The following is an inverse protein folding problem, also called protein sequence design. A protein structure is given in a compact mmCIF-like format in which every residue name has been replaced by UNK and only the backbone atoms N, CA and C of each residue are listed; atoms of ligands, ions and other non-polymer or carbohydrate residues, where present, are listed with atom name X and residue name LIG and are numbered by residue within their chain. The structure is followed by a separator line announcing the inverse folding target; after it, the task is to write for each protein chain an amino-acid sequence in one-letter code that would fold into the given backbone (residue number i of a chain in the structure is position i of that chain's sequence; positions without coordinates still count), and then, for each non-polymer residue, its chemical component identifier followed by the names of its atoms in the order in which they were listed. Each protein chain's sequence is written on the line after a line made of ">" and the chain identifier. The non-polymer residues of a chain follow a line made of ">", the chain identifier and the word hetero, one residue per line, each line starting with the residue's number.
data_IF_145614041254
#
_entry.id   IF_145614041254
#
_cell.length_a   1.000
_cell.length_b   1.000
_cell.length_c   1.000
_cell.angle_alpha   90.00
_cell.angle_beta   90.00
_cell.angle_gamma   90.00
#
_symmetry.space_group_name_H-M   'P 1'
#
loop_
_entity.id
_entity.type
_entity.pdbx_description
1 polymer ?
#
# COMPACT_ATOMS: atom_id res chain seq x y z
N UNK A 1 12.16 -4.89 -31.77
CA UNK A 1 12.07 -3.79 -32.08
C UNK A 1 10.86 -2.93 -31.23
N UNK A 2 9.57 -3.40 -30.73
CA UNK A 2 8.40 -2.56 -30.44
C UNK A 2 8.72 -2.44 -29.01
N UNK A 3 9.53 -3.43 -28.04
CA UNK A 3 9.76 -3.75 -26.96
C UNK A 3 10.97 -2.68 -26.56
N UNK A 4 11.65 -2.02 -27.37
CA UNK A 4 12.78 -1.14 -27.28
C UNK A 4 12.48 0.15 -26.92
N UNK A 5 11.41 0.19 -27.71
CA UNK A 5 10.73 1.81 -27.77
C UNK A 5 9.38 2.16 -26.41
N UNK A 6 9.10 0.45 -26.06
CA UNK A 6 8.10 0.92 -25.13
C UNK A 6 9.38 1.28 -24.00
N UNK A 7 10.36 0.92 -23.78
CA UNK A 7 11.31 0.75 -22.77
C UNK A 7 11.70 2.17 -22.62
N UNK A 8 12.03 2.60 -23.64
CA UNK A 8 12.83 4.24 -23.72
C UNK A 8 11.43 5.47 -23.61
N UNK A 9 10.53 5.09 -23.62
CA UNK A 9 8.80 5.57 -23.57
C UNK A 9 9.05 5.93 -21.80
N UNK A 10 8.57 4.76 -21.32
CA UNK A 10 8.45 4.71 -19.98
C UNK A 10 9.92 5.14 -19.00
N UNK A 11 11.35 5.17 -19.53
CA UNK A 11 12.46 5.39 -18.43
C UNK A 11 11.99 7.15 -18.77
N UNK A 12 11.93 7.54 -19.83
CA UNK A 12 11.40 9.29 -20.55
C UNK A 12 10.35 9.69 -18.95
N UNK A 13 9.39 8.97 -19.37
CA UNK A 13 8.41 9.63 -17.80
C UNK A 13 8.39 9.22 -16.88
N UNK A 14 9.23 8.39 -16.09
CA UNK A 14 10.09 8.07 -14.78
C UNK A 14 11.03 9.17 -14.98
N UNK A 15 11.84 9.67 -15.58
CA UNK A 15 12.76 10.41 -15.53
C UNK A 15 12.15 12.03 -15.29
N UNK A 16 10.80 12.57 -16.07
CA UNK A 16 9.83 12.99 -16.18
C UNK A 16 9.40 13.59 -14.07
N UNK A 17 9.23 12.07 -14.08
CA UNK A 17 8.17 12.10 -12.78
C UNK A 17 9.83 12.07 -11.57
N UNK A 18 10.84 11.77 -11.83
CA UNK A 18 11.91 12.23 -10.61
C UNK A 18 12.49 13.50 -10.85
N UNK A 19 12.52 13.87 -11.99
CA UNK A 19 12.44 15.28 -12.21
C UNK A 19 11.81 16.06 -11.53
N UNK A 20 10.04 16.17 -12.17
CA UNK A 20 9.34 16.79 -11.28
C UNK A 20 9.13 16.47 -9.34
N UNK A 21 9.19 15.68 -9.42
CA UNK A 21 9.07 14.77 -7.83
C UNK A 21 10.43 14.76 -6.65
N UNK A 22 10.17 14.73 -5.84
CA UNK A 22 11.22 14.47 -4.46
C UNK A 22 12.24 13.63 -5.32
N UNK A 23 13.52 13.47 -5.19
CA UNK A 23 14.23 12.02 -5.89
C UNK A 23 14.59 11.17 -4.47
N UNK A 24 14.00 11.59 -3.51
CA UNK A 24 14.01 10.55 -1.84
C UNK A 24 12.60 9.48 -2.67
N UNK A 25 13.23 8.06 -2.74
CA UNK A 25 12.02 6.92 -2.88
C UNK A 25 11.55 6.42 -1.29
N UNK A 26 9.69 6.47 -1.66
CA UNK A 26 9.25 5.71 -0.39
C UNK A 26 9.66 4.70 0.34
N UNK A 27 10.40 3.69 0.03
CA UNK A 27 11.18 3.28 0.91
C UNK A 27 12.71 3.55 1.73
N UNK A 28 13.15 4.80 1.36
CA UNK A 28 14.04 5.62 2.04
C UNK A 28 13.57 6.37 2.85
N UNK A 29 12.22 7.12 2.47
CA UNK A 29 12.00 7.65 3.55
C UNK A 29 10.47 7.34 4.49
N UNK A 30 10.33 5.90 4.15
CA UNK A 30 9.85 4.69 5.32
C UNK A 30 11.50 4.68 6.41
N UNK A 31 12.12 4.50 6.18
CA UNK A 31 13.13 4.08 6.64
C UNK A 31 13.63 5.18 7.52
N UNK A 32 14.31 6.01 6.93
CA UNK A 32 14.42 7.87 7.44
C UNK A 32 13.13 8.22 8.57
N UNK A 33 11.87 7.85 8.15
CA UNK A 33 10.57 7.72 8.96
C UNK A 33 10.94 6.61 10.22
N UNK A 34 11.33 5.65 10.38
CA UNK A 34 11.56 4.65 11.36
C UNK A 34 12.80 4.92 11.94
N UNK A 35 14.19 6.05 11.35
CA UNK A 35 15.06 6.27 12.10
C UNK A 35 14.55 7.58 12.89
N UNK A 36 13.93 8.51 12.50
CA UNK A 36 13.07 9.01 13.52
C UNK A 36 12.38 8.90 14.73
N UNK A 37 11.77 7.78 14.36
CA UNK A 37 11.01 7.20 15.41
C UNK A 37 11.89 6.39 16.12
N UNK A 38 12.98 5.89 16.29
CA UNK A 38 13.66 5.64 17.35
C UNK A 38 14.52 6.42 17.71
N UNK A 39 15.43 7.57 17.22
CA UNK A 39 15.76 8.40 17.55
C UNK A 39 14.69 9.09 18.46
N UNK A 40 13.81 9.57 18.34
CA UNK A 40 12.63 10.19 18.96
C UNK A 40 12.14 9.22 20.29
N UNK A 41 12.79 7.55 20.27
CA UNK A 41 11.96 7.01 21.33
C UNK A 41 12.92 7.08 22.01
N UNK A 42 14.84 6.80 21.75
CA UNK A 42 15.88 6.59 22.56
C UNK A 42 15.90 8.41 23.28
N UNK A 43 15.88 8.95 22.24
CA UNK A 43 16.60 10.30 22.80
C UNK A 43 15.09 11.49 23.46
N UNK A 44 14.42 10.95 23.55
CA UNK A 44 13.32 12.25 23.99
C UNK A 44 12.51 11.69 25.23
N UNK A 45 11.59 10.47 24.53
CA UNK A 45 10.93 9.31 25.53
C UNK A 45 11.03 8.44 26.74
N UNK A 46 12.60 7.77 26.36
CA UNK A 46 13.09 7.08 26.83
C UNK A 46 13.86 7.64 28.38
N UNK A 47 13.98 8.92 28.29
CA UNK A 47 14.52 9.61 29.24
C UNK A 47 13.31 10.13 30.24
N UNK A 48 12.53 10.81 29.28
CA UNK A 48 11.20 11.04 30.49
C UNK A 48 10.57 9.52 30.94
N UNK A 49 10.42 9.00 30.26
CA UNK A 49 9.21 7.95 30.70
C UNK A 49 10.42 7.06 31.83
N UNK A 50 11.27 7.06 31.62
CA UNK A 50 12.15 6.18 32.68
C UNK A 50 12.49 7.12 34.27
N UNK A 51 11.55 8.36 34.39
CA UNK A 51 11.99 9.18 35.23
C UNK A 51 10.37 8.80 36.35
N UNK A 52 10.59 8.84 38.05
CA UNK A 52 9.60 8.24 38.86
C UNK A 52 8.70 9.02 38.63
N UNK A 53 7.38 8.63 38.28
CA UNK A 53 6.05 9.82 38.59
C UNK A 53 5.60 9.87 39.78
N UNK A 54 5.39 11.39 39.95
CA UNK A 54 4.94 11.91 41.31
C UNK A 54 3.83 11.18 42.03
N UNK A 55 3.77 11.31 43.27
CA UNK A 55 2.17 10.33 43.34
C UNK A 55 0.85 10.80 43.18
N UNK A 56 1.03 12.85 42.94
CA UNK A 56 0.20 12.98 42.66
C UNK A 56 -0.34 13.15 41.41
N UNK A 57 1.14 12.89 40.74
CA UNK A 57 0.75 12.42 38.79
C UNK A 57 -0.11 11.24 38.71
N UNK A 58 0.45 10.52 39.32
CA UNK A 58 -0.17 8.97 39.30
C UNK A 58 -1.33 8.87 39.44
N UNK A 59 -1.96 9.54 40.55
CA UNK A 59 -3.35 9.75 41.21
C UNK A 59 -4.14 10.50 40.18
N UNK A 60 -3.51 11.45 39.34
CA UNK A 60 -4.44 12.42 38.28
C UNK A 60 -4.46 11.28 37.47
N UNK A 61 -3.26 11.06 37.10
CA UNK A 61 -3.53 9.71 35.77
C UNK A 61 -4.20 8.41 35.82
N UNK A 62 -4.39 7.85 37.08
CA UNK A 62 -5.38 6.70 37.45
C UNK A 62 -7.18 7.20 37.91
N UNK A 63 -7.15 8.77 38.21
CA UNK A 63 -8.57 9.30 38.04
C UNK A 63 -9.29 9.57 36.52
N UNK A 64 -8.14 9.72 35.40
CA UNK A 64 -8.56 10.19 34.16
C UNK A 64 -8.66 8.64 33.60
N UNK A 65 -8.28 7.57 33.77
CA UNK A 65 -8.16 6.22 33.30
C UNK A 65 -9.85 5.24 34.00
N UNK A 66 -9.38 5.88 35.12
CA UNK A 66 -11.26 5.09 35.43
C UNK A 66 -12.71 5.68 34.80
N UNK A 67 -12.26 6.88 34.26
CA UNK A 67 -13.43 7.45 33.57
C UNK A 67 -13.68 6.56 32.09
N UNK A 68 -13.18 5.67 32.04
CA UNK A 68 -13.28 4.75 30.92
C UNK A 68 -13.95 3.38 31.37
N UNK A 69 -15.33 2.88 30.20
CA UNK A 69 -15.53 2.18 30.56
C UNK A 69 -14.41 0.94 30.33
N UNK A 70 -14.93 -0.19 31.56
CA UNK A 70 -13.76 -1.07 31.81
C UNK A 70 -13.12 -2.42 30.60
N UNK A 71 -14.17 -2.68 29.87
CA UNK A 71 -13.89 -2.59 28.66
C UNK A 71 -13.19 -2.21 27.53
N UNK A 72 -12.84 -0.88 27.64
CA UNK A 72 -12.62 -0.26 26.89
C UNK A 72 -11.00 -0.07 27.51
N UNK A 73 -10.74 -0.29 28.58
CA UNK A 73 -9.89 -0.25 29.21
C UNK A 73 -8.96 -1.78 29.17
N UNK A 74 -9.47 -2.55 29.66
CA UNK A 74 -9.28 -4.08 28.92
C UNK A 74 -8.43 -4.02 27.88
N UNK A 75 -9.15 -3.78 26.52
CA UNK A 75 -8.61 -3.86 25.19
C UNK A 75 -7.25 -3.04 25.29
N UNK A 76 -7.50 -1.71 25.52
CA UNK A 76 -6.57 -1.07 25.07
C UNK A 76 -4.63 -1.77 25.98
N UNK A 77 -5.05 -1.86 27.65
CA UNK A 77 -4.17 -2.58 28.01
C UNK A 77 -3.67 -4.21 27.57
N UNK A 78 -4.66 -4.94 26.47
CA UNK A 78 -4.44 -5.82 26.03
C UNK A 78 -3.71 -5.72 24.76
N UNK A 79 -4.07 -4.51 24.17
CA UNK A 79 -3.32 -4.14 23.18
C UNK A 79 -1.85 -3.91 23.70
N UNK A 80 -1.87 -2.52 24.00
CA UNK A 80 -0.50 -2.22 24.84
C UNK A 80 0.61 -3.76 25.16
N UNK A 81 0.17 -4.59 26.05
CA UNK A 81 0.34 -5.71 26.15
C UNK A 81 1.08 -6.81 25.30
N UNK A 82 0.33 -6.76 24.65
CA UNK A 82 0.90 -7.52 23.19
C UNK A 82 1.86 -6.52 22.70
N UNK A 83 1.92 -5.72 22.78
CA UNK A 83 2.99 -4.69 21.63
C UNK A 83 4.51 -4.88 22.49
N UNK A 84 4.20 -5.16 24.09
CA UNK A 84 5.24 -5.20 25.05
C UNK A 84 5.99 -6.28 24.93
N UNK A 85 5.05 -7.49 24.56
CA UNK A 85 5.35 -9.01 24.45
C UNK A 85 6.11 -8.98 23.10
N UNK A 86 5.55 -8.60 22.18
CA UNK A 86 6.14 -8.68 21.24
C UNK A 86 7.85 -7.97 20.92
N UNK A 87 7.60 -6.75 21.75
CA UNK A 87 9.13 -6.42 22.19
C UNK A 87 9.99 -7.37 22.83
N UNK A 88 9.60 -7.52 23.77
CA UNK A 88 10.57 -8.77 24.44
C UNK A 88 10.35 -7.75 25.56
N UNK A 89 9.71 -6.81 25.90
CA UNK A 89 9.80 -5.66 26.98
C UNK A 89 8.54 -6.42 28.35
N UNK A 90 9.27 -6.27 29.31
CA UNK A 90 8.36 -6.50 30.43
C UNK A 90 7.24 -6.18 30.74
N UNK A 91 6.10 -6.82 31.17
CA UNK A 91 4.93 -6.55 31.32
C UNK A 91 4.77 -4.95 32.38
N UNK A 92 4.16 -4.13 31.34
CA UNK A 92 3.84 -2.91 31.86
C UNK A 92 2.96 -2.93 33.43
N UNK A 93 3.58 -1.78 34.06
CA UNK A 93 2.92 -1.70 35.57
C UNK A 93 1.80 -0.69 35.66
N UNK A 94 0.91 -0.82 35.95
CA UNK A 94 0.23 0.49 36.76
C UNK A 94 0.81 1.47 37.82
N UNK A 95 0.94 2.54 37.09
CA UNK A 95 1.99 3.71 38.18
C UNK A 95 3.21 4.08 37.67
N UNK A 96 3.62 3.28 36.55
CA UNK A 96 4.69 3.52 35.51
C UNK A 96 4.22 4.27 34.65
N UNK A 97 5.24 5.69 33.94
CA UNK A 97 4.89 6.27 33.07
C UNK A 97 4.88 5.83 31.64
N UNK A 98 5.81 4.76 31.69
CA UNK A 98 5.71 3.84 29.96
C UNK A 98 4.32 3.27 30.02
N UNK A 99 3.69 3.00 31.44
CA UNK A 99 2.26 1.93 31.09
C UNK A 99 1.27 3.35 30.38
N UNK A 100 1.09 4.45 31.03
CA UNK A 100 0.32 5.10 30.87
C UNK A 100 0.45 6.14 29.33
N UNK A 101 2.19 5.83 28.93
CA UNK A 101 2.26 6.39 27.40
C UNK A 101 1.60 5.41 26.75
N UNK A 102 1.28 4.06 26.96
CA UNK A 102 1.46 3.22 26.00
C UNK A 102 -0.14 2.68 25.73
N UNK A 103 -0.29 2.95 27.22
CA UNK A 103 -2.64 3.05 27.04
C UNK A 103 -2.75 4.17 26.45
N UNK A 104 -2.01 5.62 26.51
CA UNK A 104 -2.83 6.64 25.80
C UNK A 104 -2.43 6.74 23.97
N UNK A 105 -1.33 5.42 23.42
CA UNK A 105 -1.18 5.04 22.24
C UNK A 105 -2.26 4.03 21.86
N UNK A 106 -2.27 3.04 22.81
CA UNK A 106 -3.46 2.14 22.65
C UNK A 106 -4.70 2.44 22.36
N UNK A 107 -4.94 3.06 22.93
CA UNK A 107 -6.33 4.38 23.21
C UNK A 107 -6.85 4.73 21.72
N UNK A 108 -5.29 5.85 21.91
CA UNK A 108 -5.25 6.09 20.06
C UNK A 108 -5.60 5.43 19.04
N UNK A 109 -5.03 3.71 18.46
CA UNK A 109 -4.98 3.16 17.90
C UNK A 109 -6.69 2.60 17.99
N UNK A 110 -7.54 1.93 19.16
CA UNK A 110 -8.41 1.44 19.00
C UNK A 110 -9.57 2.97 18.31
N UNK A 111 -9.49 4.37 18.66
CA UNK A 111 -10.40 4.94 18.18
C UNK A 111 -10.39 4.91 16.84
N UNK A 112 -9.04 5.25 16.46
CA UNK A 112 -8.75 4.66 14.60
C UNK A 112 -9.46 3.81 14.38
N UNK A 113 -9.04 3.08 14.69
CA UNK A 113 -9.52 0.84 14.43
C UNK A 113 -10.93 1.58 14.08
N UNK A 114 -11.73 1.46 15.03
CA UNK A 114 -13.31 2.37 14.97
C UNK A 114 -13.86 3.00 14.11
N UNK A 115 -12.84 3.82 14.06
CA UNK A 115 -13.52 4.68 12.99
C UNK A 115 -13.12 4.26 11.59
N UNK A 116 -12.13 3.90 11.25
CA UNK A 116 -11.79 3.07 10.12
C UNK A 116 -12.85 1.68 9.41
N UNK A 117 -12.62 1.18 10.63
CA UNK A 117 -14.07 -0.12 10.42
C UNK A 117 -15.30 -0.28 11.86
N UNK A 118 -15.80 1.01 11.64
CA UNK A 118 -17.29 0.51 12.19
C UNK A 118 -18.00 -0.83 12.17
N UNK A 119 -18.02 -1.79 11.61
CA UNK A 119 -18.28 -3.47 12.20
C UNK A 119 -17.10 -4.36 12.12
N UNK A 120 -16.24 -3.83 12.46
CA UNK A 120 -15.17 -4.69 12.78
C UNK A 120 -15.02 -5.24 14.21
N UNK A 121 -15.52 -4.19 15.18
CA UNK A 121 -16.08 -4.14 16.68
C UNK A 121 -17.07 -5.56 16.80
N UNK A 122 -16.62 -6.86 16.21
CA UNK A 122 -17.74 -7.90 16.46
C UNK A 122 -18.89 -8.33 17.25
N UNK A 123 -18.65 -7.43 18.95
CA UNK A 123 -19.69 -7.41 19.84
C UNK A 123 -19.79 -6.57 20.14
N UNK A 124 -19.74 -4.95 19.35
CA UNK A 124 -20.15 -3.62 19.98
C UNK A 124 -20.06 -2.92 18.94
N UNK A 125 -21.00 -2.11 18.47
CA UNK A 125 -21.20 -0.99 17.68
C UNK A 125 -21.10 0.31 18.65
N UNK A 126 -19.96 1.19 18.82
CA UNK A 126 -19.50 2.06 19.40
C UNK A 126 -20.58 3.48 18.81
N UNK A 127 -21.40 3.94 19.69
CA UNK A 127 -22.21 5.22 19.10
C UNK A 127 -20.93 5.93 18.91
N UNK A 128 -21.61 7.38 18.48
CA UNK A 128 -21.02 8.65 17.81
C UNK A 128 -20.05 9.13 19.38
N UNK A 129 -21.41 9.49 20.40
CA UNK A 129 -20.91 9.42 22.03
C UNK A 129 -19.98 9.17 23.14
N UNK A 130 -20.16 7.71 22.92
CA UNK A 130 -19.18 6.89 22.98
C UNK A 130 -17.84 7.15 22.97
N UNK A 131 -17.63 7.18 21.01
CA UNK A 131 -16.55 8.06 20.45
C UNK A 131 -15.71 9.22 20.91
N UNK A 132 -16.64 9.83 21.32
CA UNK A 132 -16.83 11.57 21.39
C UNK A 132 -16.33 11.33 23.20
N UNK A 133 -16.72 10.51 23.89
CA UNK A 133 -16.53 10.45 25.69
C UNK A 133 -14.77 9.63 25.19
N UNK A 134 -14.84 8.50 24.50
CA UNK A 134 -13.61 7.84 24.17
C UNK A 134 -11.85 9.28 23.96
N UNK A 135 -12.43 9.90 22.87
CA UNK A 135 -11.31 10.91 22.40
C UNK A 135 -11.30 12.11 23.73
N UNK A 136 -12.17 12.65 24.80
CA UNK A 136 -12.19 13.07 25.57
C UNK A 136 -11.07 13.09 26.83
N UNK A 137 -11.34 11.63 27.03
CA UNK A 137 -10.51 11.19 28.08
C UNK A 137 -9.42 10.60 27.57
N UNK A 138 -9.08 10.02 26.20
CA UNK A 138 -7.74 10.30 25.81
C UNK A 138 -7.04 11.72 25.95
N UNK A 139 -7.83 12.91 25.45
CA UNK A 139 -7.41 14.04 25.58
C UNK A 139 -7.14 14.90 27.01
N UNK A 140 -7.83 14.30 27.68
CA UNK A 140 -7.50 14.37 29.48
C UNK A 140 -6.22 13.58 29.88
N UNK A 141 -5.79 12.34 29.12
CA UNK A 141 -4.55 11.08 29.47
C UNK A 141 -3.54 12.29 28.98
N UNK A 142 -3.48 13.07 27.94
CA UNK A 142 -2.46 13.81 27.32
C UNK A 142 -2.24 14.83 28.23
N UNK A 143 -3.10 16.04 28.60
CA UNK A 143 -3.05 16.46 29.32
C UNK A 143 -2.65 16.47 30.48
N UNK A 144 -2.74 15.30 31.72
CA UNK A 144 -2.20 14.47 32.51
C UNK A 144 -0.82 14.30 32.66
N UNK A 145 -0.43 13.31 31.52
CA UNK A 145 0.96 13.17 30.82
C UNK A 145 1.96 14.18 30.99
N UNK A 146 1.32 15.27 29.67
CA UNK A 146 2.13 16.55 29.95
C UNK A 146 2.25 16.97 31.21
N UNK A 147 1.63 17.32 32.15
CA UNK A 147 1.74 17.84 33.39
C UNK A 147 2.17 17.32 34.73
N UNK A 148 2.10 16.11 34.68
CA UNK A 148 2.64 14.79 35.48
C UNK A 148 4.25 14.22 34.99
N UNK A 149 4.57 14.18 33.76
CA UNK A 149 6.04 14.12 33.29
C UNK A 149 6.39 15.02 32.98
N UNK A 150 7.74 15.83 33.50
CA UNK A 150 9.11 17.10 32.59
C UNK A 150 9.31 16.25 31.67
N UNK A 151 9.20 16.96 30.17
CA UNK A 151 9.60 17.19 28.96
C UNK A 151 8.74 16.23 28.29
N UNK A 152 7.41 15.62 28.82
CA UNK A 152 6.52 14.97 27.87
C UNK A 152 5.85 15.36 27.11
N UNK A 153 5.40 16.29 27.26
CA UNK A 153 4.96 17.48 25.51
C UNK A 153 5.97 18.03 24.79
N UNK A 154 6.87 17.81 24.96
CA UNK A 154 8.05 18.22 23.97
C UNK A 154 8.55 17.18 22.93
N UNK A 155 8.59 15.93 23.92
CA UNK A 155 8.86 14.78 23.38
C UNK A 155 7.48 14.13 22.44
N UNK A 156 6.44 14.50 22.72
CA UNK A 156 5.25 13.93 22.36
C UNK A 156 4.98 14.75 21.15
N UNK A 157 5.39 15.86 21.22
CA UNK A 157 5.67 17.20 20.05
C UNK A 157 6.15 16.33 18.30
N UNK A 158 7.40 16.17 19.13
CA UNK A 158 8.66 15.70 17.66
C UNK A 158 7.55 14.38 17.58
N UNK A 159 7.23 13.17 18.11
CA UNK A 159 6.56 12.33 17.74
C UNK A 159 5.61 12.32 16.83
N UNK A 160 4.80 13.57 17.23
CA UNK A 160 3.62 13.19 16.52
C UNK A 160 3.85 14.33 14.95
N UNK A 161 5.14 14.77 15.22
CA UNK A 161 5.53 15.40 13.94
C UNK A 161 6.39 13.90 12.57
N UNK A 162 6.24 13.35 13.50
CA UNK A 162 6.77 12.09 12.80
C UNK A 162 5.88 11.61 12.53
N UNK A 163 4.84 11.03 12.66
CA UNK A 163 3.88 10.59 13.05
C UNK A 163 2.82 11.27 11.86
N UNK A 164 2.78 12.40 11.93
CA UNK A 164 1.88 12.76 10.46
C UNK A 164 2.74 12.79 9.22
N UNK A 165 4.23 12.81 9.41
CA UNK A 165 4.90 12.64 8.49
C UNK A 165 4.36 11.00 7.51
N UNK A 166 4.47 10.47 8.67
CA UNK A 166 4.04 8.47 8.09
C UNK A 166 2.51 8.60 7.44
N UNK A 167 1.51 9.58 8.30
CA UNK A 167 0.64 9.21 7.60
C UNK A 167 0.22 9.72 6.46
N UNK A 168 0.81 10.81 5.93
CA UNK A 168 0.73 11.74 5.07
C UNK A 168 1.87 10.99 4.15
N UNK A 169 2.52 10.40 3.96
CA UNK A 169 3.10 8.79 3.53
C UNK A 169 2.20 8.37 2.89
N UNK A 170 1.53 7.64 3.82
CA UNK A 170 0.79 6.33 3.62
C UNK A 170 -0.77 7.24 2.18
N UNK A 171 -0.73 8.37 2.76
CA UNK A 171 -2.00 9.72 2.54
C UNK A 171 -1.74 9.10 0.73
N UNK A 172 -0.39 10.15 0.55
CA UNK A 172 -0.18 10.28 -0.78
C UNK A 172 0.09 8.88 -1.80
N UNK A 173 0.62 7.67 -0.92
CA UNK A 173 0.48 6.67 -2.08
C UNK A 173 -0.73 5.60 -2.38
N UNK A 174 -1.52 5.81 -1.32
CA UNK A 174 -2.96 5.56 -1.47
C UNK A 174 -3.97 6.38 -2.36
N UNK A 175 -3.07 7.04 -2.78
CA UNK A 175 -3.93 8.59 -3.32
C UNK A 175 -4.80 8.49 -4.63
N UNK A 176 -4.08 7.34 -5.42
CA UNK A 176 -4.53 7.02 -7.13
C UNK A 176 -4.64 5.21 -7.20
N UNK A 177 -4.63 4.71 -5.81
CA UNK A 177 -4.76 3.34 -5.54
C UNK A 177 -6.06 3.04 -4.97
N UNK A 178 -6.92 1.89 -5.08
CA UNK A 178 -7.70 1.50 -4.30
C UNK A 178 -9.06 2.22 -3.96
N UNK A 179 -9.75 2.16 -2.80
CA UNK A 179 -10.51 2.93 -2.36
C UNK A 179 -9.95 4.52 -2.39
N UNK A 180 -8.57 4.90 -2.09
CA UNK A 180 -8.27 5.99 -2.12
C UNK A 180 -8.45 6.86 -3.37
N UNK A 181 -8.12 6.24 -4.36
CA UNK A 181 -8.52 6.66 -5.65
C UNK A 181 -10.11 7.13 -5.80
N UNK A 182 -10.94 5.80 -5.41
CA UNK A 182 -12.26 6.46 -5.68
C UNK A 182 -12.73 7.65 -4.45
N UNK A 183 -11.87 7.61 -3.25
CA UNK A 183 -12.41 8.79 -2.42
C UNK A 183 -12.06 10.26 -3.39
N UNK A 184 -10.93 10.39 -3.47
CA UNK A 184 -10.15 11.42 -4.57
C UNK A 184 -11.09 11.67 -5.80
N UNK A 185 -11.48 10.80 -6.67
CA UNK A 185 -12.26 11.15 -7.55
C UNK A 185 -13.74 11.82 -6.80
N UNK A 186 -14.02 11.30 -5.77
CA UNK A 186 -15.89 11.81 -4.99
C UNK A 186 -15.53 13.03 -4.74
N UNK A 187 -14.59 13.31 -4.07
CA UNK A 187 -14.26 14.49 -3.17
C UNK A 187 -12.82 15.09 -3.45
N UNK A 188 -12.76 15.70 -4.62
CA UNK A 188 -10.75 16.21 -4.33
C UNK A 188 -11.35 17.72 -3.69
N UNK A 189 -12.11 18.55 -3.45
CA UNK A 189 -11.67 19.50 -2.66
C UNK A 189 -11.63 19.42 -1.16
N UNK A 190 -11.81 18.17 -0.48
CA UNK A 190 -11.41 17.47 0.79
C UNK A 190 -9.91 17.13 1.00
N UNK A 191 -9.29 16.72 -0.37
CA UNK A 191 -8.05 16.34 -0.15
C UNK A 191 -7.21 17.84 -0.72
N UNK A 192 -7.61 18.61 -1.38
CA UNK A 192 -7.20 20.38 -1.19
C UNK A 192 -6.96 20.99 0.15
N UNK A 193 -8.41 20.66 0.61
CA UNK A 193 -8.50 21.20 2.29
C UNK A 193 -7.14 20.54 3.04
N UNK A 194 -7.16 19.13 3.46
CA UNK A 194 -6.35 18.39 3.64
C UNK A 194 -4.86 18.76 3.31
N UNK A 195 -4.48 19.00 2.53
CA UNK A 195 -3.41 19.21 2.08
C UNK A 195 -2.99 20.62 2.08
N UNK A 196 -3.50 21.77 2.37
CA UNK A 196 -3.52 23.10 3.02
C UNK A 196 -3.40 23.04 3.97
N UNK A 197 -3.67 22.34 5.05
CA UNK A 197 -3.25 22.26 6.56
C UNK A 197 -2.55 21.00 7.34
N UNK A 198 -1.76 20.28 6.26
CA UNK A 198 -0.53 19.96 6.42
C UNK A 198 0.75 20.80 6.81
N UNK A 199 1.97 20.33 7.67
CA UNK A 199 2.55 21.19 7.67
C UNK A 199 3.83 21.04 6.40
N UNK A 200 4.95 21.85 6.19
CA UNK A 200 5.81 21.74 5.31
C UNK A 200 6.73 20.48 5.35
N UNK A 201 6.85 19.79 6.50
CA UNK A 201 7.22 18.23 6.67
C UNK A 201 6.44 17.05 5.96
N UNK A 202 5.32 17.21 6.16
CA UNK A 202 3.97 16.28 6.14
C UNK A 202 3.81 16.54 4.37
N UNK A 203 3.62 17.60 3.86
CA UNK A 203 3.61 17.67 2.36
C UNK A 203 4.51 17.07 1.60
N UNK A 204 5.85 17.44 2.36
CA UNK A 204 6.93 17.12 1.37
C UNK A 204 6.30 15.13 1.91
N UNK A 205 6.22 14.38 2.63
CA UNK A 205 6.39 13.28 2.92
C UNK A 205 4.68 12.92 1.77
N UNK A 206 3.51 13.72 1.85
CA UNK A 206 2.90 13.36 0.84
C UNK A 206 3.30 13.07 -0.33
N UNK A 207 4.14 14.09 -1.13
CA UNK A 207 4.49 14.09 -2.36
C UNK A 207 5.38 13.12 -3.18
N UNK A 208 6.34 12.27 -1.50
CA UNK A 208 7.00 11.01 -1.57
C UNK A 208 6.36 9.96 -2.18
N UNK A 209 4.90 10.35 -1.39
CA UNK A 209 4.04 8.95 -1.22
C UNK A 209 2.91 9.07 -2.71
N UNK A 210 3.02 10.20 -3.08
CA UNK A 210 2.64 10.62 -4.74
C UNK A 210 3.29 9.95 -5.69
N UNK A 211 4.58 10.51 -5.46
CA UNK A 211 5.23 9.97 -6.60
C UNK A 211 5.66 8.24 -6.62
N UNK A 212 5.64 7.63 -5.35
CA UNK A 212 5.56 6.03 -5.34
C UNK A 212 3.94 5.58 -5.70
N UNK A 213 2.82 5.94 -6.25
CA UNK A 213 1.85 6.07 -6.31
C UNK A 213 2.12 6.11 -7.88
N UNK A 214 2.10 7.09 -8.86
CA UNK A 214 2.44 7.06 -10.02
C UNK A 214 3.43 6.11 -10.39
N UNK A 215 4.38 6.04 -9.64
CA UNK A 215 5.21 5.09 -9.83
C UNK A 215 4.68 3.61 -10.62
N UNK A 216 4.25 3.11 -9.37
CA UNK A 216 3.36 2.15 -9.01
C UNK A 216 2.30 1.90 -10.43
N UNK A 217 1.58 3.10 -10.80
CA UNK A 217 0.89 3.04 -11.76
C UNK A 217 1.32 2.26 -13.14
N UNK A 218 2.33 3.21 -13.01
CA UNK A 218 2.81 3.25 -15.08
C UNK A 218 3.49 2.02 -14.89
N UNK A 219 4.05 1.18 -13.54
CA UNK A 219 4.64 0.00 -13.86
C UNK A 219 3.96 -1.35 -14.03
N UNK A 220 2.36 -0.76 -13.42
CA UNK A 220 1.63 -1.84 -13.09
C UNK A 220 0.76 -2.32 -14.65
N UNK A 221 0.52 -0.54 -15.10
CA UNK A 221 -0.29 -0.88 -16.48
C UNK A 221 0.87 -1.65 -17.44
N UNK A 222 1.99 -1.68 -17.66
CA UNK A 222 2.50 -2.47 -18.88
C UNK A 222 1.88 -4.58 -18.13
N UNK A 223 1.23 -4.28 -17.30
CA UNK A 223 0.88 -5.52 -17.55
C UNK A 223 -0.53 -6.44 -17.87
N UNK A 224 -1.28 -5.29 -17.76
CA UNK A 224 -2.37 -5.07 -18.88
C UNK A 224 -2.94 -4.46 -20.09
N UNK A 225 -1.96 -3.95 -20.30
CA UNK A 225 -1.90 -3.06 -21.61
C UNK A 225 -2.33 -1.69 -21.40
N UNK A 226 -1.02 -0.90 -22.35
CA UNK A 226 -1.35 0.48 -23.01
C UNK A 226 -2.87 1.27 -22.73
N UNK A 227 -4.12 0.73 -22.86
CA UNK A 227 -4.90 1.24 -22.45
C UNK A 227 -5.40 1.64 -21.18
N UNK A 228 -4.55 1.17 -20.09
CA UNK A 228 -4.71 1.80 -18.31
C UNK A 228 -4.27 2.86 -18.01
N UNK A 229 -2.82 2.96 -18.86
CA UNK A 229 -2.22 4.28 -18.67
C UNK A 229 -2.64 5.32 -19.21
N UNK A 230 -3.10 5.44 -20.31
CA UNK A 230 -4.28 6.51 -20.67
C UNK A 230 -5.25 7.04 -20.20
N UNK A 231 -6.05 5.65 -19.43
CA UNK A 231 -7.17 6.18 -19.06
C UNK A 231 -7.04 6.82 -17.87
N UNK A 232 -5.91 5.88 -16.65
CA UNK A 232 -5.57 6.34 -15.81
C UNK A 232 -5.12 7.58 -15.08
N UNK A 233 -4.57 8.06 -16.63
CA UNK A 233 -3.78 9.70 -16.64
C UNK A 233 -4.86 10.76 -17.34
N UNK A 234 -5.92 10.49 -17.77
CA UNK A 234 -6.92 11.08 -18.49
C UNK A 234 -7.92 11.73 -17.45
N UNK A 235 -7.59 11.32 -16.10
CA UNK A 235 -8.99 11.79 -14.80
C UNK A 235 -8.64 13.14 -14.48
N UNK A 236 -9.47 14.02 -14.92
CA UNK A 236 -9.44 15.69 -14.52
C UNK A 236 -9.35 15.33 -13.01
N UNK A 237 -9.80 14.87 -11.78
CA UNK A 237 -9.99 14.90 -11.05
C UNK A 237 -8.29 14.08 -10.25
N UNK A 238 -7.69 13.32 -11.30
CA UNK A 238 -6.43 13.07 -10.27
C UNK A 238 -5.57 13.86 -10.78
N UNK A 239 -5.63 14.72 -12.20
CA UNK A 239 -4.55 15.87 -12.73
C UNK A 239 -5.05 17.08 -11.91
N UNK A 240 -6.35 17.22 -11.41
CA UNK A 240 -6.17 18.22 -9.93
C UNK A 240 -5.91 18.14 -8.72
N UNK A 241 -5.77 16.54 -8.56
CA UNK A 241 -4.91 16.21 -7.41
C UNK A 241 -3.66 16.51 -7.47
N UNK A 242 -3.00 16.11 -8.78
CA UNK A 242 -1.31 16.45 -8.96
C UNK A 242 -1.09 18.18 -8.54
N UNK A 243 -2.24 18.72 -9.50
CA UNK A 243 -2.03 19.99 -8.89
C UNK A 243 -1.78 20.61 -7.32
N UNK A 244 -2.99 20.05 -6.58
CA UNK A 244 -3.25 20.32 -5.43
C UNK A 244 -1.97 19.78 -4.64
N UNK A 245 -1.15 18.71 -4.77
CA UNK A 245 -0.24 17.60 -4.21
C UNK A 245 1.32 18.49 -4.50
N UNK A 246 1.85 18.97 -5.58
CA UNK A 246 2.96 19.30 -5.83
C UNK A 246 2.92 20.44 -6.50
N UNK A 247 1.80 21.78 -6.31
CA UNK A 247 1.60 22.50 -6.96
C UNK A 247 1.14 22.64 -8.80
N UNK A 248 0.48 23.72 -8.90
CA UNK A 248 0.36 23.54 -10.35
C UNK A 248 1.13 23.61 -11.47
N UNK A 249 2.35 24.76 -11.29
CA UNK A 249 3.17 24.41 -12.20
C UNK A 249 3.66 23.32 -12.66
N UNK A 250 4.09 22.36 -11.32
CA UNK A 250 4.96 21.18 -11.29
C UNK A 250 4.12 20.25 -12.26
N UNK A 251 2.98 20.29 -11.47
CA UNK A 251 1.60 19.51 -12.00
C UNK A 251 1.67 19.62 -13.72
N UNK A 252 1.76 20.65 -14.08
CA UNK A 252 1.14 20.77 -15.72
C UNK A 252 2.51 20.59 -16.71
N UNK A 253 3.73 20.92 -15.90
CA UNK A 253 4.88 20.31 -16.76
C UNK A 253 4.77 19.12 -16.65
N UNK A 254 4.71 18.30 -15.50
CA UNK A 254 4.44 16.40 -15.44
C UNK A 254 3.10 16.16 -16.58
N UNK A 255 1.97 17.21 -16.25
CA UNK A 255 0.57 16.43 -17.08
C UNK A 255 0.73 16.71 -18.53
N UNK A 256 1.56 17.44 -19.17
CA UNK A 256 1.94 18.09 -20.74
C UNK A 256 3.17 16.75 -20.93
N UNK A 257 4.24 16.05 -20.23
CA UNK A 257 4.66 15.20 -20.45
C UNK A 257 4.21 13.76 -20.49
N UNK A 258 2.89 13.65 -19.59
CA UNK A 258 2.63 12.52 -19.41
C UNK A 258 1.38 12.69 -20.41
N UNK A 259 0.87 13.55 -20.89
CA UNK A 259 0.12 14.00 -22.33
C UNK A 259 0.70 13.73 -23.36
N UNK A 260 2.12 14.30 -23.94
CA UNK A 260 2.43 13.94 -25.09
C UNK A 260 3.16 12.50 -25.10
N UNK A 261 3.33 11.44 -23.83
CA UNK A 261 4.04 10.19 -24.06
C UNK A 261 2.59 9.37 -24.40
N UNK A 262 1.25 10.01 -23.93
CA UNK A 262 0.23 9.50 -24.14
C UNK A 262 -0.24 9.67 -25.56
N UNK A 263 -0.07 10.71 -26.59
CA UNK A 263 -0.34 10.93 -27.95
C UNK A 263 1.13 10.17 -28.81
N UNK A 264 2.11 9.92 -28.31
CA UNK A 264 3.35 9.43 -28.71
C UNK A 264 3.03 7.72 -29.02
N UNK A 265 2.16 7.03 -27.86
CA UNK A 265 1.72 6.04 -27.69
C UNK A 265 0.18 5.70 -28.80
N UNK A 266 -0.71 6.33 -28.59
CA UNK A 266 -1.51 6.54 -29.91
C UNK A 266 -1.10 6.64 -31.44
N UNK A 267 -0.06 7.32 -31.16
CA UNK A 267 0.12 7.31 -32.87
C UNK A 267 1.24 5.81 -33.18
N UNK A 268 1.41 5.15 -31.66
CA UNK A 268 2.38 4.47 -32.29
C UNK A 268 0.88 3.07 -32.59
N UNK A 269 0.19 3.07 -31.71
CA UNK A 269 -0.95 1.90 -31.59
C UNK A 269 -1.97 2.21 -33.06
N UNK A 270 -1.69 3.57 -33.77
CA UNK A 270 -2.58 3.78 -34.82
C UNK A 270 -1.72 3.50 -36.00
N UNK A 271 -0.21 3.46 -35.89
CA UNK A 271 0.95 2.84 -36.72
C UNK A 271 1.09 1.39 -36.71
N UNK A 272 0.61 0.60 -36.10
CA UNK A 272 0.31 -0.74 -35.90
C UNK A 272 -0.20 -1.25 -36.39
N UNK A 273 0.02 -2.19 -37.13
CA UNK A 273 -1.11 -3.05 -37.83
C UNK A 273 -1.82 -3.44 -37.53
N UNK A 274 -3.54 -2.48 -37.07
CA UNK A 274 -4.51 -2.72 -36.65
C UNK A 274 -5.25 -4.13 -36.67
N UNK A 275 -5.67 -5.17 -36.32
CA UNK A 275 -5.86 -6.24 -36.40
C UNK A 275 -6.86 -7.00 -37.87
N UNK A 276 -7.31 -5.61 -38.41
CA UNK A 276 -7.72 -6.16 -39.87
C UNK A 276 -5.84 -5.65 -41.09
N UNK A 277 -4.93 -5.44 -40.34
CA UNK A 277 -3.96 -5.65 -41.75
C UNK A 277 -3.58 -7.25 -41.95
N UNK A 278 -3.19 -7.18 -43.36
CA UNK A 278 -3.42 -8.51 -44.33
C UNK A 278 -2.54 -9.62 -43.77
N UNK A 279 -1.12 -8.56 -42.85
CA UNK A 279 -0.16 -9.29 -42.30
C UNK A 279 -0.33 -9.58 -41.07
N UNK A 280 -1.18 -9.58 -40.51
CA UNK A 280 -1.82 -9.91 -38.95
C UNK A 280 -2.97 -11.15 -39.06
N UNK A 281 -3.55 -11.31 -40.64
CA UNK A 281 -4.72 -12.63 -40.43
C UNK A 281 -3.65 -13.84 -40.92
N UNK A 282 -2.56 -13.55 -41.69
CA UNK A 282 -1.26 -13.92 -42.56
C UNK A 282 -1.01 -15.06 -41.24
N UNK A 283 -0.40 -13.82 -40.14
CA UNK A 283 0.42 -14.79 -38.92
C UNK A 283 -0.52 -15.50 -37.94
N UNK A 284 -1.44 -15.34 -37.75
CA UNK A 284 -2.82 -15.64 -37.42
C UNK A 284 -3.25 -17.03 -37.80
N UNK A 285 -3.14 -17.24 -38.97
CA UNK A 285 -3.24 -18.16 -39.78
C UNK A 285 -2.66 -19.10 -40.09
N UNK A 286 -1.70 -18.91 -40.08
CA UNK A 286 0.22 -20.12 -39.65
C UNK A 286 -0.29 -20.18 -38.60
N UNK A 287 -0.15 -19.72 -37.67
CA UNK A 287 -0.60 -19.88 -36.01
C UNK A 287 -1.64 -21.02 -35.40
N UNK A 288 -2.27 -20.66 -36.14
CA UNK A 288 -3.78 -21.75 -36.00
C UNK A 288 -3.68 -23.09 -36.57
N UNK A 289 -3.19 -22.99 -37.34
CA UNK A 289 -2.36 -24.24 -37.97
C UNK A 289 -1.42 -25.02 -37.16
N UNK A 290 -0.62 -24.19 -36.75
CA UNK A 290 0.50 -25.23 -35.78
C UNK A 290 -0.29 -25.44 -34.76
N UNK A 291 -1.50 -24.33 -34.15
CA UNK A 291 -1.86 -24.79 -33.48
C UNK A 291 -2.73 -26.47 -33.02
N UNK A 292 -3.43 -26.22 -34.62
CA UNK A 292 -4.29 -27.64 -34.02
C UNK A 292 -3.47 -28.88 -34.38
N UNK A 293 -2.64 -28.68 -34.51
CA UNK A 293 -1.53 -29.90 -34.96
C UNK A 293 -0.76 -30.25 -33.32
N UNK A 294 -0.47 -29.73 -32.09
CA UNK A 294 0.33 -30.05 -31.12
C UNK A 294 -0.96 -30.20 -29.93
N UNK A 295 -0.71 -31.74 -29.40
CA UNK A 295 -1.60 -32.01 -28.58
C UNK A 295 -0.99 -31.55 -27.39
N UNK A 296 -1.45 -30.52 -26.23
CA UNK A 296 -1.26 -30.05 -24.91
C UNK A 296 -1.52 -31.52 -23.71
N UNK A 297 -0.13 -31.10 -22.98
CA UNK A 297 0.20 -31.81 -21.85
C UNK A 297 -0.54 -31.18 -20.61
N UNK A 298 -0.65 -31.42 -19.24
CA UNK A 298 -1.34 -30.97 -18.11
C UNK A 298 0.05 -30.02 -17.49
N UNK A 299 1.03 -30.33 -17.96
CA UNK A 299 2.00 -29.36 -17.12
C UNK A 299 2.09 -28.54 -18.20
N UNK A 300 1.99 -28.09 -19.17
CA UNK A 300 2.33 -27.44 -20.03
C UNK A 300 1.00 -26.05 -20.14
N UNK A 301 -0.41 -26.85 -20.02
CA UNK A 301 -1.47 -25.56 -18.82
C UNK A 301 -1.28 -25.23 -18.31
N UNK A 302 -0.88 -25.81 -17.11
CA UNK A 302 -0.05 -25.43 -15.48
C UNK A 302 0.84 -24.42 -16.10
N UNK A 303 1.54 -24.36 -16.93
CA UNK A 303 2.86 -23.26 -17.06
C UNK A 303 2.40 -22.07 -18.17
N UNK A 304 1.78 -21.92 -18.68
CA UNK A 304 0.88 -21.22 -19.47
C UNK A 304 -0.31 -20.27 -18.68
N UNK A 305 -1.15 -21.34 -17.94
CA UNK A 305 -1.84 -20.41 -16.82
C UNK A 305 -1.28 -19.66 -15.96
N UNK A 306 -0.08 -19.77 -15.53
CA UNK A 306 0.32 -18.67 -14.11
C UNK A 306 1.46 -18.05 -15.01
N UNK A 307 1.84 -18.41 -15.88
CA UNK A 307 3.16 -17.76 -16.76
C UNK A 307 3.05 -16.45 -17.77
N UNK A 308 3.79 -15.59 -17.39
CA UNK A 308 4.04 -14.58 -18.43
C UNK A 308 4.21 -14.41 -19.70
N UNK A 309 3.92 -14.07 -20.95
CA UNK A 309 4.43 -13.64 -22.26
C UNK A 309 3.27 -13.31 -23.48
N UNK A 310 3.48 -12.50 -23.37
CA UNK A 310 2.29 -11.64 -24.60
C UNK A 310 2.52 -12.49 -26.33
N UNK A 311 1.65 -13.04 -27.10
CA UNK A 311 2.14 -13.46 -28.88
C UNK A 311 0.49 -13.99 -28.98
N UNK A 312 0.18 -13.49 -30.27
CA UNK A 312 -1.09 -14.11 -31.22
C UNK A 312 -1.41 -15.49 -31.11
N UNK A 313 -0.61 -16.52 -30.88
CA UNK A 313 -0.85 -18.03 -30.76
C UNK A 313 -1.25 -17.98 -29.88
N UNK A 314 -1.66 -17.31 -28.19
CA UNK A 314 -2.17 -17.01 -27.16
C UNK A 314 -3.37 -17.44 -27.44
N UNK A 315 -4.42 -16.31 -28.55
CA UNK A 315 -5.59 -16.15 -28.45
C UNK A 315 -6.20 -17.58 -29.15
N UNK A 316 -5.59 -18.26 -29.66
CA UNK A 316 -6.30 -19.76 -30.03
C UNK A 316 -6.41 -20.79 -29.27
N UNK A 317 -5.18 -20.37 -27.94
CA UNK A 317 -5.05 -21.76 -27.12
C UNK A 317 -5.79 -21.12 -25.75
N UNK A 318 -6.24 -19.77 -26.03
CA UNK A 318 -6.59 -19.20 -24.85
C UNK A 318 -8.87 -19.81 -24.88
N UNK A 319 -8.81 -19.49 -26.24
CA UNK A 319 -10.04 -19.61 -26.64
C UNK A 319 -10.28 -21.19 -26.42
N UNK A 320 -9.39 -22.12 -26.87
CA UNK A 320 -9.80 -23.38 -26.47
C UNK A 320 -10.02 -24.16 -25.22
N UNK A 321 -9.11 -23.47 -24.51
CA UNK A 321 -8.56 -23.35 -22.94
C UNK A 321 -10.32 -23.45 -22.65
N UNK A 322 -10.72 -21.68 -22.58
CA UNK A 322 -11.72 -21.05 -22.83
C UNK A 322 -13.25 -22.41 -22.63
N UNK A 323 -13.20 -23.03 -24.04
CA UNK A 323 -13.84 -23.38 -24.52
C UNK A 323 -13.37 -24.82 -23.94
N UNK A 324 -12.34 -25.17 -23.33
CA UNK A 324 -12.46 -26.76 -22.62
C UNK A 324 -12.91 -26.50 -21.19
N UNK A 325 -12.63 -25.20 -20.71
CA UNK A 325 -13.11 -24.86 -19.27
C UNK A 325 -14.59 -24.60 -19.15
N UNK A 326 -15.20 -24.14 -20.25
CA UNK A 326 -16.61 -24.22 -20.47
C UNK A 326 -17.73 -24.64 -20.91
N UNK A 327 -17.17 -25.92 -21.64
CA UNK A 327 -18.10 -27.15 -22.43
C UNK A 327 -18.54 -27.63 -21.28
N UNK A 328 -19.95 -27.41 -21.49
CA UNK A 328 -20.40 -28.08 -19.81
C UNK A 328 -20.39 -29.55 -19.70
N UNK A 329 -20.22 -29.88 -18.30
CA UNK A 329 -20.29 -31.38 -18.41
C UNK A 329 -21.86 -31.94 -18.39
N UNK A 330 -21.94 -32.14 -19.70
CA UNK A 330 -22.83 -32.91 -19.73
C UNK A 330 -23.08 -34.12 -18.65
N UNK A 331 -24.00 -33.91 -18.08
CA UNK A 331 -24.32 -34.93 -17.51
C UNK A 331 -24.02 -36.99 -17.87
N UNK A 332 -23.70 -36.88 -19.08
CA UNK A 332 -23.94 -38.27 -19.40
C UNK A 332 -22.17 -38.34 -19.86
N UNK A 333 -21.29 -37.41 -19.85
CA UNK A 333 -20.11 -38.03 -20.04
C UNK A 333 -19.26 -38.11 -18.72
N UNK A 334 -17.74 -38.85 -19.09
CA UNK A 334 -16.75 -39.31 -18.15
C UNK A 334 -16.43 -38.32 -17.78
N UNK A 335 -16.16 -37.60 -16.26
CA UNK A 335 -15.69 -37.09 -15.71
C UNK A 335 -14.26 -36.72 -16.17
N UNK A 336 -13.55 -35.72 -15.90
CA UNK A 336 -11.68 -35.44 -15.86
C UNK A 336 -10.98 -36.56 -15.29
N UNK A 337 -10.44 -37.23 -15.87
CA UNK A 337 -9.30 -38.69 -15.72
C UNK A 337 -8.48 -37.77 -14.17
N UNK A 338 -8.85 -37.97 -12.71
CA UNK A 338 -8.65 -38.47 -11.62
C UNK A 338 -7.03 -37.87 -11.45
N UNK A 339 -6.32 -38.79 -12.26
CA UNK A 339 -4.94 -38.65 -12.57
C UNK A 339 -4.24 -37.54 -13.24
N UNK A 340 -5.04 -37.46 -14.38
CA UNK A 340 -4.94 -35.54 -14.88
C UNK A 340 -5.16 -34.32 -13.98
N UNK A 341 -5.93 -34.94 -13.03
CA UNK A 341 -6.39 -33.52 -12.17
C UNK A 341 -5.10 -33.38 -11.03
N UNK A 342 -4.99 -34.50 -10.69
CA UNK A 342 -4.01 -34.66 -9.50
C UNK A 342 -2.39 -34.16 -10.16
N UNK A 343 -2.57 -34.64 -11.85
CA UNK A 343 -0.90 -33.88 -12.04
C UNK A 343 -0.77 -32.13 -12.03
N UNK A 344 -2.02 -31.92 -12.59
CA UNK A 344 -2.51 -30.12 -12.60
C UNK A 344 -1.88 -29.81 -11.49
N UNK A 345 -2.95 -30.43 -10.18
CA UNK A 345 -3.15 -29.98 -8.96
C UNK A 345 -1.62 -30.17 -8.24
N UNK A 346 -0.63 -31.06 -8.41
CA UNK A 346 0.70 -31.21 -7.96
C UNK A 346 1.56 -30.22 -8.96
N UNK A 347 1.48 -30.34 -9.93
CA UNK A 347 1.97 -29.05 -10.76
C UNK A 347 1.84 -27.66 -10.33
N UNK A 348 1.03 -27.11 -9.67
CA UNK A 348 0.41 -26.50 -9.21
C UNK A 348 1.47 -25.82 -7.41
N UNK A 349 1.12 -26.75 -6.57
CA UNK A 349 1.60 -27.10 -5.67
C UNK A 349 3.40 -26.77 -5.66
N UNK A 350 4.24 -27.60 -6.77
CA UNK A 350 5.14 -27.43 -6.26
C UNK A 350 5.66 -26.27 -6.98
N UNK A 351 5.29 -25.21 -7.62
CA UNK A 351 5.25 -24.22 -7.85
C UNK A 351 5.34 -22.88 -7.36
N UNK A 352 3.89 -23.01 -6.41
CA UNK A 352 4.48 -22.57 -5.41
C UNK A 352 5.34 -22.60 -4.21
N UNK A 353 5.67 -23.39 -4.24
CA UNK A 353 7.10 -23.94 -3.07
C UNK A 353 8.11 -23.44 -3.68
N UNK A 354 8.43 -23.08 -5.13
CA UNK A 354 9.56 -22.66 -5.92
C UNK A 354 9.42 -20.98 -5.43
N UNK A 355 8.07 -20.44 -5.68
CA UNK A 355 8.02 -19.04 -5.42
C UNK A 355 7.90 -18.77 -4.09
N UNK A 356 8.03 -19.08 -3.18
CA UNK A 356 7.88 -19.17 -1.31
C UNK A 356 10.01 -19.48 -1.59
N UNK A 357 10.37 -20.67 -2.08
CA UNK A 357 12.09 -20.01 -1.90
C UNK A 357 12.46 -19.15 -2.47
N UNK A 358 12.40 -18.98 -3.49
CA UNK A 358 12.43 -17.69 -4.32
C UNK A 358 12.43 -16.15 -3.37
N UNK A 359 11.41 -15.98 -2.59
CA UNK A 359 10.71 -15.17 -2.28
C UNK A 359 11.66 -15.04 -0.15
N UNK A 360 11.98 -16.51 -0.12
CA UNK A 360 12.73 -16.32 1.32
C UNK A 360 14.49 -15.95 0.83
N UNK A 361 14.67 -16.81 -0.27
CA UNK A 361 16.15 -16.04 -0.98
C UNK A 361 16.32 -14.69 -1.15
N UNK A 362 15.43 -14.40 -1.58
CA UNK A 362 15.65 -12.68 -1.66
C UNK A 362 15.95 -12.03 -0.14
N UNK A 363 14.84 -12.34 0.49
CA UNK A 363 15.06 -11.86 1.71
C UNK A 363 16.65 -12.13 2.85
N UNK A 364 16.91 -12.97 2.46
CA UNK A 364 18.31 -13.45 3.36
C UNK A 364 19.66 -12.81 2.06
N UNK A 365 19.23 -12.54 1.01
CA UNK A 365 20.25 -11.90 0.09
C UNK A 365 20.19 -9.93 0.37
N UNK A 366 19.12 -9.70 0.69
CA UNK A 366 18.92 -8.43 0.77
C UNK A 366 19.18 -7.77 2.37
N UNK A 367 19.12 -8.93 3.51
CA UNK A 367 19.98 -8.46 5.08
C UNK A 367 21.79 -8.90 4.69
N UNK A 368 22.43 -9.67 4.10
CA UNK A 368 23.49 -10.01 3.17
C UNK A 368 23.93 -8.35 2.90
N UNK A 369 23.17 -8.10 2.07
CA UNK A 369 23.78 -6.86 1.37
C UNK A 369 23.79 -5.73 2.02
N UNK A 370 23.08 -5.09 3.15
CA UNK A 370 22.94 -4.20 4.25
C UNK A 370 24.30 -4.66 5.28
N UNK A 371 25.08 -5.67 5.20
CA UNK A 371 25.55 -5.71 6.49
C UNK A 371 27.18 -5.52 6.05
N UNK A 372 27.43 -5.30 4.71
CA UNK A 372 28.96 -4.93 4.00
C UNK A 372 29.08 -3.99 4.15
N UNK A 373 28.24 -2.97 4.31
CA UNK A 373 28.40 -1.33 4.21
C UNK A 373 28.49 -0.47 5.32
N UNK A 374 28.91 -1.19 7.08
CA UNK A 374 29.19 -0.73 8.11
C UNK A 374 30.45 -0.96 8.40
#
# INVERSE_FOLDING_TARGET
>A
MMEARSAGQLERLQAGIDRELMPTSFGQAQDDIAAQFDAASEELYQPVLSQPLAPQAAEALDAVTARLPPEIISMAEDSMQSVARMRGQPVLQRGEPRYYHNLYRALGGLIRNIERNPGVMQKKVFTSDELGGMRFVKGRLMEALDNGLPGYRQAASVWRGVAEGEEALEAGQRVFSGTGGQMADAAPETLVRQLGQMSDGSRRMFEIGVRSSVRGMLQSADKDGAANIANALRSTAKRNMLRAAIGRERADRLIASMDEEIRLFQSASEMTPTRNAQTFRRGADAADMIASEMPLNPAQIANTALGYVTSPVRMGVRNRMGEALYTPADPAAPGYDPARADELVAAIRKRALRQQAATATARTTGRAAGGAGA
#
